data_IF_610053323639
#
_entry.id   IF_610053323639
#
_cell.length_a   1.000
_cell.length_b   1.000
_cell.length_c   1.000
_cell.angle_alpha   90.00
_cell.angle_beta   90.00
_cell.angle_gamma   90.00
#
_symmetry.space_group_name_H-M   'P 1'
#
loop_
_entity.id
_entity.type
_entity.pdbx_description
1 polymer ?
#
# COMPACT_ATOMS: atom_id res chain seq x y z
N UNK A 1 -10.95 7.13 7.61
CA UNK A 1 -11.77 6.88 5.96
C UNK A 1 -12.22 5.47 6.26
N UNK A 2 -11.89 4.13 6.21
CA UNK A 2 -12.49 3.40 6.00
C UNK A 2 -14.17 3.00 6.97
N UNK A 3 -13.23 3.19 8.19
CA UNK A 3 -14.74 3.04 9.60
C UNK A 3 -15.53 4.21 9.17
N UNK A 4 -14.63 5.53 8.62
CA UNK A 4 -16.28 6.50 8.43
C UNK A 4 -16.88 6.21 7.32
N UNK A 5 -16.14 5.25 6.52
CA UNK A 5 -16.97 5.20 5.03
C UNK A 5 -18.07 4.38 5.56
N UNK A 6 -18.03 3.30 6.38
CA UNK A 6 -18.87 2.14 7.32
C UNK A 6 -19.86 2.60 7.67
N UNK A 7 -19.88 4.03 8.49
CA UNK A 7 -20.81 4.92 8.85
C UNK A 7 -21.82 5.23 7.84
N UNK A 8 -21.83 5.36 6.27
CA UNK A 8 -22.57 5.93 5.37
C UNK A 8 -23.82 4.83 5.33
N UNK A 9 -23.26 3.48 5.57
CA UNK A 9 -24.29 2.31 5.06
C UNK A 9 -24.57 1.43 6.79
N UNK A 10 -24.33 2.15 7.63
CA UNK A 10 -24.67 1.61 9.32
C UNK A 10 -25.52 0.98 9.46
N UNK A 11 -26.73 1.66 9.41
CA UNK A 11 -27.90 0.57 9.49
C UNK A 11 -27.72 -0.48 8.30
N UNK A 12 -27.55 -0.77 7.22
CA UNK A 12 -27.14 -2.00 6.65
C UNK A 12 -26.58 -2.90 6.81
N UNK A 13 -25.22 -2.63 7.51
CA UNK A 13 -24.29 -3.38 8.03
C UNK A 13 -24.56 -3.94 9.43
N UNK A 14 -25.93 -3.04 9.91
CA UNK A 14 -26.20 -3.70 11.04
C UNK A 14 -27.35 -4.75 11.89
N UNK A 15 -28.33 -4.48 10.60
CA UNK A 15 -29.42 -5.73 9.93
C UNK A 15 -28.29 -6.60 9.32
N UNK A 16 -27.35 -6.91 8.77
CA UNK A 16 -26.75 -7.47 8.27
C UNK A 16 -25.99 -8.85 9.07
N UNK A 17 -25.21 -7.68 9.83
CA UNK A 17 -24.83 -8.28 10.93
C UNK A 17 -25.50 -8.90 12.13
N UNK A 18 -26.47 -8.47 12.76
CA UNK A 18 -27.48 -9.31 13.47
C UNK A 18 -27.82 -10.38 12.93
N UNK A 19 -28.54 -10.42 11.08
CA UNK A 19 -28.50 -11.75 11.00
C UNK A 19 -27.51 -12.51 10.75
N UNK A 20 -26.50 -12.18 10.35
CA UNK A 20 -24.97 -13.22 10.63
C UNK A 20 -24.89 -13.67 12.18
N UNK A 21 -25.31 -13.02 13.38
CA UNK A 21 -25.47 -13.78 14.57
C UNK A 21 -25.95 -14.20 15.10
N UNK A 22 -27.74 -14.00 14.11
CA UNK A 22 -28.75 -14.87 14.60
C UNK A 22 -28.36 -16.34 14.41
N UNK A 23 -28.00 -16.38 12.85
CA UNK A 23 -27.12 -18.17 12.14
C UNK A 23 -26.47 -18.16 12.68
N UNK A 24 -24.96 -17.45 13.03
CA UNK A 24 -23.71 -18.06 13.44
C UNK A 24 -23.97 -18.43 15.02
N UNK A 25 -24.41 -17.94 16.03
CA UNK A 25 -24.77 -18.20 17.52
C UNK A 25 -25.76 -19.39 17.80
N UNK A 26 -26.14 -19.56 16.91
CA UNK A 26 -27.59 -20.84 16.59
C UNK A 26 -26.62 -21.78 16.03
N UNK A 27 -26.63 -23.26 16.99
CA UNK A 27 -25.40 -24.60 15.68
C UNK A 27 -26.94 -24.81 15.34
N UNK A 28 -28.38 -24.96 15.65
CA UNK A 28 -29.60 -25.44 15.03
C UNK A 28 -29.37 -24.85 13.76
N UNK A 29 -29.54 -23.22 13.93
CA UNK A 29 -29.53 -22.57 12.78
C UNK A 29 -28.09 -22.59 11.31
N UNK A 30 -27.45 -22.39 11.83
CA UNK A 30 -25.67 -23.08 11.04
C UNK A 30 -25.99 -23.75 10.60
N UNK A 31 -26.57 -25.32 11.13
CA UNK A 31 -26.83 -26.26 10.31
C UNK A 31 -27.79 -26.20 9.00
N UNK A 32 -28.85 -25.72 9.39
CA UNK A 32 -29.84 -25.37 8.58
C UNK A 32 -29.44 -24.37 6.91
N UNK A 33 -28.42 -23.20 7.93
CA UNK A 33 -28.26 -22.68 6.62
C UNK A 33 -27.16 -22.74 5.87
N UNK A 34 -26.37 -24.15 6.47
CA UNK A 34 -25.32 -24.37 5.49
C UNK A 34 -25.97 -25.80 4.67
N UNK A 35 -27.17 -26.24 4.93
CA UNK A 35 -27.77 -26.83 3.99
C UNK A 35 -28.60 -25.68 2.94
N UNK A 36 -29.03 -24.64 3.34
CA UNK A 36 -29.51 -23.66 2.23
C UNK A 36 -28.60 -23.52 1.53
N UNK A 37 -27.25 -23.18 1.94
CA UNK A 37 -25.70 -22.96 0.71
C UNK A 37 -25.93 -23.96 -0.43
N UNK A 38 -25.71 -25.31 0.41
CA UNK A 38 -25.62 -26.03 -0.44
C UNK A 38 -26.47 -26.35 -1.59
N UNK A 39 -27.70 -26.26 -1.23
CA UNK A 39 -28.81 -25.85 -2.16
C UNK A 39 -29.22 -25.44 -3.04
N UNK A 40 -28.67 -24.42 -2.89
CA UNK A 40 -28.00 -23.15 -3.86
C UNK A 40 -27.13 -23.12 -4.79
N UNK A 41 -26.28 -24.48 -4.25
CA UNK A 41 -25.06 -24.69 -5.50
C UNK A 41 -23.90 -23.61 -5.35
N UNK A 42 -23.81 -22.89 -3.88
CA UNK A 42 -22.51 -21.92 -3.95
C UNK A 42 -21.08 -22.27 -3.67
N UNK A 43 -20.54 -22.40 -5.15
CA UNK A 43 -19.25 -22.54 -4.71
C UNK A 43 -17.92 -21.74 -4.05
N UNK A 44 -18.95 -21.17 -2.76
CA UNK A 44 -18.01 -20.43 -1.83
C UNK A 44 -17.18 -21.00 -0.42
N UNK A 45 -16.08 -21.11 -0.70
CA UNK A 45 -15.61 -21.68 0.61
C UNK A 45 -15.15 -21.29 2.01
N UNK A 46 -15.25 -20.06 1.91
CA UNK A 46 -15.81 -19.34 2.99
C UNK A 46 -16.76 -19.49 3.84
N UNK A 47 -16.50 -19.38 5.11
CA UNK A 47 -17.64 -19.88 5.93
C UNK A 47 -17.79 -18.76 6.59
N UNK A 48 -19.62 -18.70 6.78
CA UNK A 48 -20.32 -17.32 7.43
C UNK A 48 -19.19 -17.06 8.64
N UNK A 49 -18.24 -15.30 9.24
CA UNK A 49 -18.12 -15.14 10.49
C UNK A 49 -19.13 -13.80 10.84
N UNK A 50 -18.64 -13.52 12.24
CA UNK A 50 -18.94 -12.39 13.18
C UNK A 50 -17.94 -11.68 13.09
N UNK A 51 -18.09 -10.23 12.52
CA UNK A 51 -17.10 -9.21 12.90
C UNK A 51 -16.77 -8.72 14.10
N UNK A 52 -15.95 -7.92 14.27
CA UNK A 52 -15.50 -7.27 15.38
C UNK A 52 -15.72 -5.52 15.03
N UNK A 53 -16.56 -5.06 15.65
CA UNK A 53 -17.33 -3.84 15.00
C UNK A 53 -16.52 -2.88 15.09
N UNK A 54 -15.28 -2.87 16.13
CA UNK A 54 -14.14 -1.34 15.77
C UNK A 54 -13.10 -1.97 14.83
N UNK A 55 -13.06 -2.55 14.13
CA UNK A 55 -12.10 -3.54 13.32
C UNK A 55 -12.89 -3.58 12.02
N UNK A 56 -12.63 -2.74 11.10
CA UNK A 56 -13.47 -2.35 9.88
C UNK A 56 -12.70 -3.45 8.72
N UNK A 57 -11.63 -3.90 9.16
CA UNK A 57 -11.09 -4.88 8.19
C UNK A 57 -12.26 -6.66 8.70
N UNK A 58 -12.26 -6.92 9.52
CA UNK A 58 -12.91 -8.02 9.98
C UNK A 58 -14.64 -7.16 9.97
N UNK A 59 -15.07 -6.61 9.79
CA UNK A 59 -16.50 -5.95 9.04
C UNK A 59 -16.30 -6.34 7.91
N UNK A 60 -15.37 -5.98 6.71
CA UNK A 60 -15.21 -6.02 5.17
C UNK A 60 -15.70 -7.40 4.80
N UNK A 61 -14.65 -8.36 5.77
CA UNK A 61 -14.73 -9.85 5.40
C UNK A 61 -15.81 -10.17 5.91
N UNK A 62 -16.74 -10.28 6.66
CA UNK A 62 -18.28 -10.72 6.97
C UNK A 62 -18.16 -9.94 5.84
N UNK A 63 -19.12 -8.84 5.95
CA UNK A 63 -19.59 -8.42 4.29
C UNK A 63 -19.58 -9.07 3.12
N UNK A 64 -18.22 -9.12 2.67
CA UNK A 64 -17.88 -9.92 1.27
C UNK A 64 -18.06 -11.03 1.80
N UNK A 65 -17.84 -11.95 2.69
CA UNK A 65 -18.54 -13.18 2.62
C UNK A 65 -20.54 -13.48 2.50
N UNK A 66 -20.76 -12.68 3.20
CA UNK A 66 -22.34 -12.57 3.72
C UNK A 66 -22.43 -12.11 1.95
N UNK A 67 -22.33 -11.20 0.83
CA UNK A 67 -23.08 -10.67 0.08
C UNK A 67 -22.66 -11.74 -1.04
N UNK A 68 -21.71 -12.50 -0.81
CA UNK A 68 -21.47 -14.79 -1.56
C UNK A 68 -22.43 -15.06 -1.52
N UNK A 69 -23.01 -15.66 -0.01
CA UNK A 69 -24.31 -16.26 0.17
C UNK A 69 -25.32 -15.28 0.34
N UNK A 70 -26.01 -14.31 -0.49
CA UNK A 70 -27.04 -13.81 -0.59
C UNK A 70 -28.32 -14.63 -0.19
N UNK A 71 -28.34 -15.46 -1.77
CA UNK A 71 -29.07 -16.49 -2.08
C UNK A 71 -29.49 -16.85 -0.70
N UNK A 72 -28.56 -17.73 -0.07
CA UNK A 72 -28.77 -18.77 1.03
C UNK A 72 -29.31 -18.25 2.22
N UNK A 73 -29.16 -16.64 2.77
CA UNK A 73 -29.63 -15.71 3.32
C UNK A 73 -31.48 -16.13 3.16
N UNK A 74 -31.42 -16.06 1.40
CA UNK A 74 -33.00 -15.29 1.23
C UNK A 74 -33.89 -17.03 1.25
N UNK A 75 -33.51 -17.71 1.41
CA UNK A 75 -33.51 -19.44 1.32
C UNK A 75 -34.17 -19.69 3.02
N UNK A 76 -32.82 -19.11 3.66
CA UNK A 76 -33.05 -19.25 5.38
C UNK A 76 -34.11 -18.85 5.72
N UNK A 77 -34.09 -17.44 5.35
CA UNK A 77 -35.27 -16.86 6.10
C UNK A 77 -36.90 -17.39 5.45
N UNK A 78 -36.90 -17.82 4.13
CA UNK A 78 -38.43 -18.37 3.78
C UNK A 78 -38.33 -19.99 4.78
N UNK A 79 -37.37 -20.90 5.39
CA UNK A 79 -37.74 -21.79 6.08
C UNK A 79 -37.39 -21.47 7.66
N UNK A 80 -37.16 -20.25 8.10
CA UNK A 80 -36.88 -20.15 9.46
C UNK A 80 -37.69 -18.59 9.79
N UNK A 81 -39.21 -18.86 9.92
CA UNK A 81 -40.04 -17.28 10.24
C UNK A 81 -39.39 -16.56 11.21
N UNK A 82 -39.28 -17.41 12.40
CA UNK A 82 -38.92 -17.56 13.46
C UNK A 82 -37.45 -16.22 13.95
N UNK A 83 -36.79 -16.15 12.86
CA UNK A 83 -35.64 -15.40 13.38
C UNK A 83 -35.62 -14.11 13.06
N UNK A 84 -36.98 -13.93 12.41
CA UNK A 84 -37.47 -12.27 12.15
C UNK A 84 -37.26 -11.87 13.37
N UNK A 85 -37.98 -12.62 14.70
CA UNK A 85 -38.53 -12.36 16.08
C UNK A 85 -37.13 -11.84 16.90
N UNK A 86 -35.85 -12.24 16.64
CA UNK A 86 -34.98 -11.82 17.68
C UNK A 86 -34.01 -10.94 16.81
N UNK A 87 -33.98 -10.61 15.68
CA UNK A 87 -33.64 -9.38 15.49
C UNK A 87 -33.48 -8.30 16.01
N UNK A 88 -32.26 -7.64 17.23
CA UNK A 88 -32.14 -6.67 18.17
C UNK A 88 -33.20 -5.76 17.74
N UNK A 89 -33.87 -5.33 17.47
CA UNK A 89 -34.54 -4.10 17.07
C UNK A 89 -34.06 -3.82 15.72
N UNK A 90 -33.04 -4.18 15.17
CA UNK A 90 -32.58 -3.49 13.41
C UNK A 90 -33.16 -4.39 12.08
N UNK A 91 -34.55 -5.18 12.38
CA UNK A 91 -34.86 -5.60 11.43
C UNK A 91 -33.94 -6.57 10.58
N UNK A 92 -34.98 -7.72 9.48
CA UNK A 92 -33.93 -8.14 8.17
C UNK A 92 -33.12 -7.40 7.35
N UNK A 93 -32.20 -7.72 6.87
CA UNK A 93 -31.57 -7.06 5.52
C UNK A 93 -32.45 -7.17 3.96
N UNK A 94 -33.14 -6.04 3.75
CA UNK A 94 -33.57 -5.53 2.88
C UNK A 94 -32.97 -5.75 1.21
N UNK A 95 -33.86 -6.19 0.34
CA UNK A 95 -32.92 -5.74 -1.31
C UNK A 95 -32.10 -4.79 -1.43
N UNK A 96 -32.84 -3.14 -0.81
CA UNK A 96 -31.58 -2.28 -0.69
C UNK A 96 -30.32 -2.38 0.24
N UNK A 97 -30.68 -3.19 1.23
CA UNK A 97 -29.28 -3.45 2.25
C UNK A 97 -28.08 -4.09 1.43
N UNK A 98 -28.91 -5.15 1.03
CA UNK A 98 -27.70 -6.50 0.05
C UNK A 98 -26.92 -5.28 -1.57
N UNK A 99 -27.97 -4.66 -1.90
CA UNK A 99 -27.71 -3.30 -2.99
C UNK A 99 -26.33 -2.57 -2.36
N UNK A 100 -26.72 -1.82 -1.75
CA UNK A 100 -25.67 -1.13 -0.68
C UNK A 100 -24.47 -1.72 -0.43
N UNK A 101 -24.33 -2.93 -0.13
CA UNK A 101 -23.48 -3.36 0.88
C UNK A 101 -22.34 -4.24 -0.57
N UNK A 102 -23.06 -4.69 -1.80
CA UNK A 102 -22.54 -4.73 -2.62
C UNK A 102 -21.61 -3.69 -3.37
N UNK A 103 -22.25 -2.47 -3.59
CA UNK A 103 -21.22 -1.43 -3.74
C UNK A 103 -20.17 -1.11 -2.64
N UNK A 104 -20.47 -0.63 -1.35
CA UNK A 104 -19.61 -0.70 -0.08
C UNK A 104 -18.63 -1.82 -0.70
N UNK A 105 -18.41 -2.96 -0.75
CA UNK A 105 -17.77 -3.91 -0.86
C UNK A 105 -16.56 -4.00 -1.61
N UNK A 106 -16.87 -2.96 -2.94
CA UNK A 106 -16.24 -2.56 -3.64
C UNK A 106 -15.22 -1.37 -3.29
N UNK A 107 -15.24 -0.75 -2.73
CA UNK A 107 -14.44 0.51 -1.95
C UNK A 107 -13.38 -0.02 -1.13
N UNK A 108 -14.35 -0.73 0.04
CA UNK A 108 -13.69 -1.93 0.73
C UNK A 108 -12.63 -2.23 0.63
N UNK A 109 -12.63 -2.98 -0.56
CA UNK A 109 -11.44 -4.11 -1.57
C UNK A 109 -10.36 -3.10 -1.45
N UNK A 110 -10.46 -1.95 -2.56
CA UNK A 110 -9.67 -1.12 -2.57
C UNK A 110 -8.90 -0.66 -1.63
N UNK A 111 -9.45 0.00 -0.26
CA UNK A 111 -9.13 0.48 1.11
C UNK A 111 -8.70 -0.68 1.47
N UNK A 112 -8.91 -1.87 1.45
CA UNK A 112 -7.73 -2.90 2.27
C UNK A 112 -6.70 -3.37 1.34
N UNK A 113 -6.65 -3.19 -0.20
CA UNK A 113 -5.65 -3.20 -0.86
C UNK A 113 -4.77 -2.17 -0.53
N UNK A 114 -5.07 -0.65 -0.06
CA UNK A 114 -4.30 0.01 0.06
C UNK A 114 -3.61 0.13 1.53
N UNK A 115 -4.94 -0.62 2.53
CA UNK A 115 -3.88 -0.79 3.75
C UNK A 115 -3.38 -1.39 3.73
N UNK A 116 -2.89 -2.78 3.13
CA UNK A 116 -2.02 -4.03 3.20
C UNK A 116 -1.11 -3.25 2.49
N UNK A 117 -0.91 -2.53 1.18
CA UNK A 117 0.16 -1.95 0.85
C UNK A 117 1.08 -1.04 1.70
N UNK A 118 -0.18 -0.20 2.52
CA UNK A 118 0.77 0.92 3.61
C UNK A 118 1.30 0.03 4.65
N UNK A 119 0.82 -0.99 4.76
CA UNK A 119 1.40 -1.80 5.78
C UNK A 119 2.26 -2.87 5.84
N UNK A 120 2.65 -2.52 4.25
CA UNK A 120 4.27 -3.38 3.52
C UNK A 120 5.42 -2.87 4.09
N UNK A 121 6.30 -3.48 4.71
CA UNK A 121 7.62 -3.30 5.08
C UNK A 121 8.51 -3.66 4.44
N UNK A 122 8.79 -4.83 3.63
CA UNK A 122 9.90 -5.72 3.50
C UNK A 122 9.65 -5.42 1.37
N UNK A 123 8.62 -4.42 1.05
CA UNK A 123 8.94 -4.38 -0.58
C UNK A 123 8.73 -3.01 -0.60
N UNK A 124 9.08 -2.77 -1.99
CA UNK A 124 8.94 -1.15 -2.31
C UNK A 124 7.56 -0.73 -2.48
N UNK A 125 7.07 0.08 -1.84
CA UNK A 125 5.43 0.33 -2.26
C UNK A 125 5.51 2.16 -2.31
N UNK A 126 6.34 2.66 -2.51
CA UNK A 126 5.86 4.52 -2.71
C UNK A 126 6.21 4.71 -4.18
N UNK A 127 6.90 3.82 -5.27
CA UNK A 127 6.49 4.04 -6.48
C UNK A 127 4.68 3.63 -7.11
N UNK A 128 4.70 2.52 -6.49
CA UNK A 128 3.20 1.92 -6.78
C UNK A 128 1.69 2.87 -6.09
N UNK A 129 2.40 3.69 -4.31
CA UNK A 129 0.85 4.20 -3.84
C UNK A 129 0.14 5.13 -4.61
N UNK A 130 0.88 5.87 -5.88
CA UNK A 130 0.14 7.05 -6.34
C UNK A 130 -1.28 5.92 -7.24
N UNK A 131 -0.46 5.05 -7.89
CA UNK A 131 -1.57 3.96 -8.51
C UNK A 131 -2.88 3.81 -7.89
N UNK A 132 -2.32 3.22 -6.75
CA UNK A 132 -3.60 2.77 -5.51
C UNK A 132 -4.54 3.77 -5.12
N UNK A 133 -4.33 5.33 -5.02
CA UNK A 133 -4.66 6.23 -4.52
C UNK A 133 -5.71 6.71 -5.79
N UNK A 134 -5.09 6.26 -7.05
CA UNK A 134 -5.79 6.39 -8.49
C UNK A 134 -7.07 5.72 -8.37
N UNK A 135 -6.70 4.49 -8.28
CA UNK A 135 -8.12 3.12 -8.25
C UNK A 135 -9.42 3.92 -7.47
N UNK A 136 -8.81 4.07 -5.72
CA UNK A 136 -9.84 4.64 -5.10
C UNK A 136 -10.52 5.89 -5.39
N UNK A 137 -9.85 6.73 -6.01
CA UNK A 137 -10.68 8.17 -6.72
C UNK A 137 -11.18 7.94 -8.19
N UNK A 138 -10.78 6.89 -8.87
CA UNK A 138 -10.96 6.59 -10.31
C UNK A 138 -12.63 6.35 -9.82
N UNK A 139 -12.55 5.51 -8.82
CA UNK A 139 -13.83 4.54 -8.65
C UNK A 139 -15.47 5.54 -8.19
N UNK A 140 -14.46 5.98 -6.91
CA UNK A 140 -15.39 7.22 -6.52
C UNK A 140 -16.12 8.05 -7.72
N UNK A 141 -15.18 8.36 -8.72
CA UNK A 141 -15.86 9.23 -9.43
C UNK A 141 -17.01 8.99 -10.30
N UNK A 142 -16.72 7.64 -10.06
CA UNK A 142 -17.66 6.58 -11.36
C UNK A 142 -19.02 6.76 -10.59
N UNK A 143 -18.88 6.06 -9.45
CA UNK A 143 -19.90 6.23 -8.19
C UNK A 143 -20.50 7.52 -8.35
N UNK A 144 -19.84 8.64 -8.76
CA UNK A 144 -20.69 10.11 -8.69
C UNK A 144 -21.12 10.71 -9.96
N UNK A 145 -20.87 10.37 -10.76
CA UNK A 145 -21.44 9.71 -12.33
C UNK A 145 -22.50 8.45 -12.34
N UNK A 146 -23.01 7.90 -11.33
CA UNK A 146 -24.10 6.88 -11.23
C UNK A 146 -25.32 7.89 -11.30
N UNK A 147 -26.43 7.17 -12.20
CA UNK A 147 -27.75 7.68 -12.36
C UNK A 147 -28.63 7.42 -10.74
N UNK A 148 -28.26 6.47 -10.54
CA UNK A 148 -28.88 5.92 -8.57
C UNK A 148 -27.74 6.77 -7.48
N UNK A 149 -29.48 7.94 -7.63
CA UNK A 149 -29.02 9.65 -6.66
C UNK A 149 -28.54 8.75 -5.19
N UNK A 150 -28.82 7.56 -4.51
CA UNK A 150 -28.68 7.50 -3.67
C UNK A 150 -26.42 7.19 -3.24
N UNK A 151 -26.34 6.13 -4.31
CA UNK A 151 -24.86 6.04 -4.67
C UNK A 151 -24.20 7.13 -4.99
N UNK A 152 -24.63 8.17 -5.95
CA UNK A 152 -23.91 9.17 -6.30
C UNK A 152 -23.84 10.15 -4.93
N UNK A 153 -24.51 10.87 -4.44
CA UNK A 153 -24.59 11.22 -3.02
C UNK A 153 -24.01 10.98 -2.17
N UNK A 154 -23.61 9.19 -1.83
CA UNK A 154 -22.95 8.67 -0.58
C UNK A 154 -21.49 8.90 -1.46
N UNK A 155 -21.13 8.52 -3.02
CA UNK A 155 -19.91 8.63 -3.68
C UNK A 155 -19.12 10.33 -3.38
N UNK A 156 -20.03 11.17 -3.55
CA UNK A 156 -19.38 12.78 -3.04
C UNK A 156 -19.23 12.69 -1.87
N UNK A 157 -20.42 11.81 -0.90
CA UNK A 157 -19.31 12.21 0.93
C UNK A 157 -18.32 11.53 0.88
N UNK A 158 -18.30 10.33 -0.03
CA UNK A 158 -16.83 9.72 0.57
C UNK A 158 -15.60 10.00 -0.27
N UNK A 159 -15.94 11.00 -1.32
CA UNK A 159 -14.88 11.80 -1.87
C UNK A 159 -14.61 13.08 -0.80
N UNK A 160 -15.22 13.94 -0.43
CA UNK A 160 -15.06 14.74 0.92
C UNK A 160 -14.36 13.80 1.55
N UNK A 161 -14.55 12.87 2.20
CA UNK A 161 -13.86 12.13 3.32
C UNK A 161 -12.13 11.79 2.71
N UNK A 162 -12.27 11.07 1.05
CA UNK A 162 -11.08 10.78 0.97
C UNK A 162 -10.12 11.91 0.38
N UNK A 163 -10.39 13.26 -0.12
CA UNK A 163 -9.78 14.29 0.24
C UNK A 163 -9.33 15.06 1.06
N UNK A 164 -10.06 14.82 2.39
CA UNK A 164 -9.76 15.55 3.65
C UNK A 164 -8.58 14.18 4.05
N UNK A 165 -8.80 12.99 3.70
CA UNK A 165 -7.59 12.07 4.38
C UNK A 165 -6.34 12.44 3.79
N UNK A 166 -6.45 12.52 2.17
CA UNK A 166 -5.31 11.97 1.52
C UNK A 166 -4.60 13.82 1.05
N UNK A 167 -5.69 14.54 1.26
CA UNK A 167 -5.45 16.05 0.29
C UNK A 167 -5.49 15.67 -1.03
N UNK A 168 -5.57 17.34 -1.46
CA UNK A 168 -5.24 17.09 -2.94
C UNK A 168 -4.10 16.58 -3.37
N UNK A 169 -3.82 16.11 -4.71
CA UNK A 169 -2.82 15.46 -5.40
C UNK A 169 -1.94 16.63 -5.25
N UNK A 170 -1.92 17.62 -5.76
CA UNK A 170 -1.51 19.14 -6.16
C UNK A 170 -0.23 18.97 -4.48
N UNK A 171 -1.00 18.63 -3.67
CA UNK A 171 -0.36 19.14 -1.86
C UNK A 171 0.10 17.54 -1.45
N UNK A 172 0.41 15.93 -2.41
CA UNK A 172 0.96 15.31 -2.32
C UNK A 172 2.20 15.54 -1.49
N UNK A 173 3.11 14.94 -0.63
CA UNK A 173 4.38 14.67 -0.68
C UNK A 173 5.34 14.56 -2.02
N UNK A 174 6.17 15.10 -2.28
CA UNK A 174 7.13 15.12 -3.92
C UNK A 174 7.76 13.79 -3.78
N UNK A 175 8.17 13.60 -2.57
CA UNK A 175 8.95 11.85 -2.66
C UNK A 175 7.71 10.96 -3.65
N UNK A 176 6.06 11.03 -3.23
CA UNK A 176 5.55 9.92 -4.42
C UNK A 176 5.73 9.98 -6.08
N UNK A 177 5.74 11.56 -6.05
CA UNK A 177 5.90 11.85 -8.00
C UNK A 177 7.43 11.25 -8.08
N UNK A 178 8.28 11.57 -7.11
CA UNK A 178 10.03 11.51 -7.36
C UNK A 178 9.91 9.95 -7.71
N UNK A 179 9.59 9.02 -7.00
CA UNK A 179 9.70 7.67 -6.78
C UNK A 179 8.61 7.00 -8.38
N UNK A 180 7.70 7.99 -8.88
CA UNK A 180 7.38 7.53 -10.02
C UNK A 180 8.15 7.58 -11.14
N UNK A 181 9.05 8.92 -10.90
CA UNK A 181 9.68 9.19 -12.49
C UNK A 181 10.67 8.31 -12.20
N UNK A 182 11.59 7.59 -10.85
CA UNK A 182 12.06 6.28 -10.55
C UNK A 182 11.78 5.47 -10.57
N UNK A 183 10.05 4.92 -11.13
CA UNK A 183 10.21 3.78 -11.75
C UNK A 183 10.59 3.68 -13.35
N UNK A 184 10.93 2.96 -14.19
CA UNK A 184 11.61 2.69 -15.18
C UNK A 184 9.90 2.89 -16.09
N UNK A 185 9.26 1.88 -15.48
CA UNK A 185 7.97 1.67 -16.26
C UNK A 185 6.94 2.84 -16.60
N UNK A 186 7.22 4.02 -15.97
CA UNK A 186 6.29 5.02 -15.26
C UNK A 186 7.33 6.27 -16.34
N UNK A 187 8.33 6.47 -15.44
CA UNK A 187 8.80 7.98 -15.71
C UNK A 187 8.22 9.32 -15.77
N UNK A 188 8.47 10.42 -16.17
CA UNK A 188 7.85 11.43 -16.61
C UNK A 188 6.52 11.32 -17.03
N UNK A 189 6.42 10.68 -18.50
CA UNK A 189 5.03 9.70 -18.93
C UNK A 189 4.29 9.54 -18.11
N UNK A 190 3.93 9.22 -17.05
CA UNK A 190 2.81 8.87 -16.70
C UNK A 190 1.86 10.48 -15.91
N UNK A 191 2.99 11.10 -15.41
CA UNK A 191 2.64 12.46 -15.04
C UNK A 191 1.70 13.38 -16.22
N UNK A 192 1.98 13.32 -17.72
CA UNK A 192 1.66 13.83 -18.93
C UNK A 192 0.16 12.98 -19.43
N UNK A 193 0.61 11.72 -19.00
CA UNK A 193 -0.45 11.47 -19.47
C UNK A 193 -2.02 10.85 -18.60
N UNK A 194 -1.59 11.57 -17.23
CA UNK A 194 -2.71 11.30 -15.92
C UNK A 194 -4.17 12.17 -17.00
N UNK A 195 -5.93 11.98 -15.95
CA UNK A 195 -6.76 12.48 -16.50
C UNK A 195 -6.88 13.65 -16.00
N UNK A 196 -7.25 15.02 -16.72
CA UNK A 196 -7.34 16.74 -16.01
C UNK A 196 -8.52 16.32 -14.75
N UNK A 197 -9.20 15.86 -14.49
CA UNK A 197 -9.91 15.36 -13.33
C UNK A 197 -9.38 15.52 -12.30
N UNK A 198 -8.39 14.61 -11.91
CA UNK A 198 -7.27 15.08 -10.81
C UNK A 198 -6.93 16.74 -10.09
N UNK A 199 -7.04 17.09 -11.34
CA UNK A 199 -6.71 18.76 -11.13
C UNK A 199 -4.78 18.85 -10.71
N UNK A 200 -4.19 17.86 -11.42
CA UNK A 200 -3.25 17.87 -11.31
C UNK A 200 -2.68 18.52 -12.87
N UNK A 201 -2.25 19.74 -12.31
CA UNK A 201 -1.82 20.76 -13.57
C UNK A 201 -0.41 20.87 -14.35
N UNK A 202 -0.53 20.87 -15.13
CA UNK A 202 0.75 20.65 -15.94
C UNK A 202 2.30 20.99 -15.31
N UNK A 203 1.73 22.06 -13.94
CA UNK A 203 2.61 22.71 -13.28
C UNK A 203 3.12 21.70 -12.72
N UNK A 204 2.65 20.49 -12.45
CA UNK A 204 2.93 19.39 -11.08
C UNK A 204 3.76 18.64 -12.02
N UNK A 205 3.69 18.25 -12.89
CA UNK A 205 4.77 17.47 -13.95
C UNK A 205 6.18 18.73 -13.59
N UNK A 206 5.95 19.77 -13.89
CA UNK A 206 7.01 20.94 -13.76
C UNK A 206 7.77 20.43 -12.74
N UNK A 207 7.13 20.72 -11.49
CA UNK A 207 7.89 20.74 -10.46
C UNK A 207 7.91 19.69 -9.84
N UNK A 208 7.67 18.54 -10.06
CA UNK A 208 8.35 16.79 -10.10
C UNK A 208 9.46 16.81 -10.97
N UNK A 209 9.48 17.42 -12.22
CA UNK A 209 10.78 17.16 -13.36
C UNK A 209 12.07 18.44 -12.36
N UNK A 210 11.37 19.50 -12.08
CA UNK A 210 12.64 20.46 -11.14
C UNK A 210 13.35 19.52 -10.13
N UNK A 211 12.13 19.39 -9.14
CA UNK A 211 12.64 18.63 -7.89
C UNK A 211 13.46 17.31 -7.84
N UNK A 212 13.19 16.43 -8.85
CA UNK A 212 14.17 15.55 -9.27
C UNK A 212 15.61 15.58 -10.27
N UNK A 213 15.82 16.95 -10.26
CA UNK A 213 17.29 17.82 -11.52
C UNK A 213 17.72 18.06 -9.95
N UNK A 214 16.91 19.07 -9.11
CA UNK A 214 17.57 19.26 -8.13
C UNK A 214 18.02 18.44 -7.26
N UNK A 215 17.13 17.54 -6.78
CA UNK A 215 18.01 16.74 -6.07
C UNK A 215 18.75 15.76 -6.30
N UNK A 216 19.36 15.34 -8.05
CA UNK A 216 19.92 14.42 -8.70
C UNK A 216 21.31 15.38 -8.47
N UNK A 217 21.20 16.75 -8.40
CA UNK A 217 22.44 17.62 -8.21
C UNK A 217 23.03 17.72 -7.06
N UNK A 218 22.20 17.59 -6.23
CA UNK A 218 22.61 17.30 -4.35
C UNK A 218 23.49 16.10 -4.71
N UNK A 219 22.96 14.78 -5.05
CA UNK A 219 23.54 13.48 -4.88
C UNK A 219 24.81 13.65 -5.89
N UNK A 220 24.78 14.36 -6.96
CA UNK A 220 25.97 14.55 -8.20
C UNK A 220 26.92 15.38 -7.32
N UNK A 221 26.65 16.49 -6.22
CA UNK A 221 28.16 16.81 -5.53
C UNK A 221 28.84 15.81 -4.58
N UNK A 222 27.54 14.86 -3.50
CA UNK A 222 28.05 14.09 -2.90
C UNK A 222 28.99 13.01 -3.44
N UNK A 223 29.15 12.67 -4.81
CA UNK A 223 30.02 11.53 -5.63
C UNK A 223 31.06 12.15 -6.10
N UNK A 224 30.32 13.02 -7.03
CA UNK A 224 31.55 14.60 -7.80
C UNK A 224 32.01 15.52 -7.28
N UNK A 225 33.77 15.34 -6.64
CA UNK A 225 33.97 16.56 -6.28
C UNK A 225 33.77 17.87 -7.21
N UNK A 226 33.39 18.92 -6.88
CA UNK A 226 33.90 20.11 -8.12
C UNK A 226 35.42 20.07 -8.08
N UNK A 227 36.06 20.27 -9.55
CA UNK A 227 37.27 20.39 -9.25
C UNK A 227 37.41 21.60 -8.87
N UNK A 228 37.77 22.11 -7.67
CA UNK A 228 38.53 22.90 -7.34
C UNK A 228 39.30 23.35 -8.85
N UNK A 229 38.99 24.59 -9.15
CA UNK A 229 40.33 25.05 -10.23
C UNK A 229 41.40 25.31 -9.33
N UNK A 230 42.26 25.45 -8.46
CA UNK A 230 43.17 25.35 -7.88
C UNK A 230 43.98 24.17 -9.09
N UNK A 231 44.90 25.16 -9.79
CA UNK A 231 46.13 24.87 -10.54
C UNK A 231 47.11 24.31 -10.04
N UNK A 232 47.12 23.65 -8.68
CA UNK A 232 48.60 22.89 -8.26
C UNK A 232 49.05 21.61 -9.04
N UNK A 233 50.11 22.04 -10.12
CA UNK A 233 50.86 21.23 -10.24
C UNK A 233 51.53 20.00 -9.42
N UNK A 234 50.58 18.57 -9.28
CA UNK A 234 51.74 17.65 -8.70
C UNK A 234 52.48 17.08 -9.35
N UNK A 235 53.61 16.84 -8.47
CA UNK A 235 55.41 16.48 -9.10
C UNK A 235 54.94 14.70 -9.36
N UNK A 236 55.14 13.66 -10.51
CA UNK A 236 55.54 12.59 -10.65
C UNK A 236 56.32 11.96 -9.49
N UNK A 237 55.45 11.12 -9.23
CA UNK A 237 56.19 10.19 -8.12
C UNK A 237 55.47 9.25 -7.92
N UNK A 238 55.50 7.94 -8.03
CA UNK A 238 54.60 7.07 -8.04
C UNK A 238 54.83 6.50 -6.48
N UNK A 239 53.53 6.27 -5.78
CA UNK A 239 53.26 4.86 -5.03
C UNK A 239 51.51 5.19 -5.39
N UNK A 240 50.88 4.01 -5.59
CA UNK A 240 49.48 4.12 -5.52
C UNK A 240 49.49 3.26 -4.24
N UNK A 241 49.21 4.49 -3.23
CA UNK A 241 49.17 4.18 -2.20
C UNK A 241 47.21 3.39 -2.09
N UNK A 242 47.38 2.38 -1.62
CA UNK A 242 45.72 1.97 -1.11
C UNK A 242 44.88 2.18 -0.07
N UNK A 243 43.73 2.89 -0.43
CA UNK A 243 42.90 3.01 0.58
C UNK A 243 43.06 2.47 1.42
N UNK A 244 43.19 2.41 3.09
CA UNK A 244 43.75 1.93 3.98
C UNK A 244 42.16 1.22 4.59
N UNK A 245 40.57 2.26 4.27
CA UNK A 245 39.37 1.81 4.71
C UNK A 245 38.89 1.61 3.21
N UNK A 246 37.93 0.50 2.99
CA UNK A 246 37.09 -0.43 2.02
C UNK A 246 36.44 0.36 1.84
N UNK A 247 35.70 1.44 2.98
CA UNK A 247 34.42 2.25 2.51
C UNK A 247 35.04 3.21 1.64
N UNK A 248 35.65 3.99 1.55
CA UNK A 248 36.52 4.73 0.87
C UNK A 248 36.80 4.46 -0.32
N UNK A 249 37.76 2.70 -0.40
CA UNK A 249 37.96 2.41 -1.79
C UNK A 249 36.84 2.38 -2.81
N UNK A 250 35.59 2.06 -1.84
CA UNK A 250 34.10 1.65 -2.65
C UNK A 250 33.37 2.85 -2.92
N UNK A 251 33.34 4.08 -2.51
CA UNK A 251 32.95 5.59 -2.27
C UNK A 251 34.38 5.24 -4.30
N UNK A 252 35.56 5.81 -4.03
CA UNK A 252 36.60 6.01 -4.96
C UNK A 252 36.17 4.88 -6.30
N UNK A 253 35.58 3.87 -6.00
CA UNK A 253 35.88 3.07 -6.92
C UNK A 253 34.37 3.19 -8.01
N UNK A 254 32.83 3.55 -7.46
CA UNK A 254 31.98 4.45 -7.46
C UNK A 254 31.90 5.95 -8.00
N UNK A 255 33.11 6.27 -7.99
CA UNK A 255 33.57 7.96 -8.19
C UNK A 255 34.07 7.65 -10.26
N UNK A 256 35.10 6.46 -9.94
CA UNK A 256 35.76 6.23 -11.25
C UNK A 256 34.82 6.04 -12.16
N UNK A 257 33.83 5.27 -11.81
CA UNK A 257 32.60 4.64 -12.75
C UNK A 257 31.65 5.71 -13.37
N UNK A 258 31.00 6.83 -12.30
CA UNK A 258 30.46 7.74 -12.34
C UNK A 258 30.95 8.32 -13.17
N UNK A 259 32.31 9.13 -13.34
CA UNK A 259 33.44 9.74 -14.09
C UNK A 259 32.98 9.22 -15.58
N UNK A 260 33.27 7.66 -15.89
CA UNK A 260 33.57 7.57 -17.17
C UNK A 260 32.16 7.29 -17.64
N UNK A 261 30.79 7.73 -17.14
CA UNK A 261 29.46 7.43 -17.57
C UNK A 261 29.10 9.04 -17.97
N UNK A 262 29.75 9.78 -17.73
CA UNK A 262 29.67 11.49 -17.84
C UNK A 262 29.97 11.65 -19.43
N UNK A 263 30.98 10.71 -20.46
CA UNK A 263 31.59 10.95 -21.54
C UNK A 263 30.57 11.02 -22.58
N UNK A 264 29.26 11.79 -22.41
CA UNK A 264 28.69 11.80 -23.69
C UNK A 264 27.98 13.05 -23.30
N UNK A 265 28.42 14.05 -22.61
CA UNK A 265 27.88 15.20 -21.93
C UNK A 265 26.33 15.31 -21.35
N UNK A 266 25.57 14.22 -21.36
CA UNK A 266 24.25 14.37 -20.42
C UNK A 266 24.62 13.44 -19.09
N UNK A 267 23.45 13.83 -18.58
CA UNK A 267 23.80 13.15 -17.05
C UNK A 267 22.89 11.66 -17.04
N UNK A 268 23.01 11.29 -15.58
CA UNK A 268 22.57 10.15 -15.45
C UNK A 268 21.08 9.92 -15.73
N UNK A 269 20.30 11.39 -15.49
CA UNK A 269 18.93 11.46 -15.10
C UNK A 269 18.46 11.50 -16.47
N UNK A 270 19.39 12.77 -18.00
CA UNK A 270 18.47 12.71 -18.40
C UNK A 270 18.63 11.23 -19.79
N UNK A 271 19.30 10.94 -19.34
CA UNK A 271 20.06 9.35 -20.52
C UNK A 271 18.56 8.45 -20.05
N UNK A 272 18.36 8.76 -18.43
CA UNK A 272 17.26 7.77 -18.37
C UNK A 272 16.13 8.02 -18.60
N UNK A 273 15.64 9.91 -18.30
CA UNK A 273 14.33 9.85 -19.08
C UNK A 273 14.47 10.01 -20.77
N UNK A 274 15.37 9.81 -21.52
CA UNK A 274 15.44 9.66 -22.93
C UNK A 274 15.27 8.12 -23.27
N UNK A 275 15.24 6.81 -22.67
CA UNK A 275 15.29 5.87 -23.48
C UNK A 275 14.06 5.21 -22.57
N UNK A 276 13.25 4.46 -23.70
CA UNK A 276 11.59 3.94 -23.33
C UNK A 276 11.48 3.64 -22.42
N UNK A 277 10.33 3.30 -22.20
CA UNK A 277 9.84 3.27 -20.65
C UNK A 277 9.90 1.54 -21.20
N UNK A 278 10.45 1.00 -19.82
CA UNK A 278 9.85 -0.28 -19.78
C UNK A 278 8.38 -1.81 -19.26
N UNK A 279 8.44 -2.30 -19.88
CA UNK A 279 7.22 -2.97 -20.15
C UNK A 279 6.58 -3.73 -18.46
N UNK A 280 5.08 -3.30 -18.37
CA UNK A 280 4.84 -3.78 -17.22
C UNK A 280 4.46 -4.99 -17.26
N UNK A 281 5.16 -5.98 -16.35
CA UNK A 281 5.30 -7.94 -16.06
C UNK A 281 4.78 -7.55 -14.34
N UNK A 282 3.67 -8.60 -14.42
CA UNK A 282 3.35 -9.25 -13.47
C UNK A 282 4.20 -9.22 -11.89
N UNK A 283 5.14 -9.31 -12.07
CA UNK A 283 5.97 -9.34 -10.96
C UNK A 283 7.69 -8.21 -11.18
N UNK A 284 7.26 -7.02 -11.50
CA UNK A 284 8.79 -6.20 -11.85
C UNK A 284 9.50 -5.90 -10.19
N UNK A 285 10.93 -6.15 -10.50
CA UNK A 285 11.35 -5.58 -9.02
C UNK A 285 12.06 -4.43 -9.98
N UNK A 286 11.50 -3.05 -9.17
CA UNK A 286 12.17 -1.65 -9.48
C UNK A 286 13.62 -1.82 -8.74
N UNK A 287 13.70 -2.23 -7.63
CA UNK A 287 14.87 -2.15 -7.01
C UNK A 287 16.26 -3.10 -7.47
N UNK A 288 15.44 -4.63 -8.21
CA UNK A 288 16.54 -4.98 -9.04
C UNK A 288 16.96 -4.96 -10.21
N UNK A 289 15.84 -4.08 -10.74
CA UNK A 289 16.46 -3.11 -11.67
C UNK A 289 17.54 -1.99 -11.84
N UNK A 290 17.33 -1.27 -11.05
CA UNK A 290 18.20 -0.37 -10.17
C UNK A 290 19.30 -0.74 -10.29
N UNK A 291 19.44 -2.01 -9.55
CA UNK A 291 20.75 -2.59 -9.21
C UNK A 291 21.60 -3.40 -10.31
N UNK A 292 20.96 -3.60 -11.61
CA UNK A 292 21.10 -4.13 -12.57
C UNK A 292 21.69 -2.78 -13.28
N UNK A 293 20.86 -2.02 -13.29
CA UNK A 293 21.28 -0.55 -14.22
C UNK A 293 22.04 0.16 -13.70
N UNK A 294 23.18 -0.13 -12.65
CA UNK A 294 23.88 0.90 -11.81
C UNK A 294 24.82 1.56 -12.37
N UNK A 295 25.75 0.18 -13.64
CA UNK A 295 26.75 0.48 -14.20
C UNK A 295 26.26 2.04 -15.22
N UNK A 296 24.72 1.94 -15.71
CA UNK A 296 24.92 2.82 -16.50
C UNK A 296 24.66 4.04 -16.19
N UNK A 297 23.82 3.93 -14.48
CA UNK A 297 22.88 5.23 -14.05
C UNK A 297 23.43 5.46 -12.81
N UNK A 298 25.02 5.62 -12.11
CA UNK A 298 25.39 5.17 -11.24
C UNK A 298 24.98 5.90 -10.10
N UNK A 299 24.78 7.30 -11.04
CA UNK A 299 24.27 8.39 -9.33
C UNK A 299 23.05 8.31 -9.19
N UNK A 300 22.11 8.00 -9.85
CA UNK A 300 20.78 8.20 -10.18
C UNK A 300 20.11 6.57 -9.57
N UNK A 301 21.30 5.44 -9.35
CA UNK A 301 20.88 4.42 -9.02
C UNK A 301 21.09 4.72 -7.58
N UNK A 302 21.84 5.61 -7.11
CA UNK A 302 21.80 5.80 -5.21
C UNK A 302 21.07 6.46 -5.15
N UNK A 303 20.22 7.09 -5.64
CA UNK A 303 19.39 8.39 -5.47
C UNK A 303 17.84 7.49 -5.16
N UNK A 304 18.01 6.14 -6.34
CA UNK A 304 16.58 5.59 -6.31
C UNK A 304 16.53 4.68 -5.32
N UNK A 305 17.78 3.84 -4.72
CA UNK A 305 17.93 3.08 -3.56
C UNK A 305 17.50 4.04 -2.46
N UNK A 306 17.66 5.34 -2.35
CA UNK A 306 17.49 5.76 -1.11
C UNK A 306 15.96 6.54 -1.16
N UNK A 307 15.48 6.67 -2.07
CA UNK A 307 14.13 7.34 -2.13
C UNK A 307 13.23 6.14 -2.29
N UNK A 308 13.10 5.04 -3.05
CA UNK A 308 11.97 4.47 -3.47
C UNK A 308 12.35 3.37 -1.40
N UNK A 309 13.06 2.96 -0.96
CA UNK A 309 13.08 2.45 0.14
C UNK A 309 12.61 3.51 1.16
N UNK A 310 12.05 4.58 1.16
CA UNK A 310 11.10 5.33 2.31
C UNK A 310 9.81 4.28 2.19
N UNK A 311 9.41 4.32 3.51
CA UNK A 311 7.98 3.80 3.76
C UNK A 311 6.84 4.45 3.83
N UNK A 312 5.98 4.96 2.49
CA UNK A 312 5.14 5.37 2.78
C UNK A 312 4.51 5.85 3.90
N UNK A 313 4.04 4.58 4.89
CA UNK A 313 3.23 5.16 6.36
C UNK A 313 4.07 4.20 7.31
N UNK A 314 3.59 5.39 8.66
CA UNK A 314 4.20 4.83 9.70
C UNK A 314 3.89 3.49 10.16
N UNK A 315 2.64 2.94 9.75
CA UNK A 315 1.93 1.48 10.00
C UNK A 315 3.12 0.42 9.72
N UNK A 316 3.91 0.05 8.83
CA UNK A 316 5.19 -0.65 8.20
C UNK A 316 6.02 -0.48 9.32
N UNK A 317 6.32 0.12 9.96
CA UNK A 317 7.20 0.51 11.55
C UNK A 317 6.51 -0.26 12.60
N UNK A 318 5.31 0.43 12.88
CA UNK A 318 4.58 -0.25 13.77
C UNK A 318 4.51 -1.38 14.03
N UNK A 319 3.76 -2.83 12.77
CA UNK A 319 4.03 -3.68 12.47
C UNK A 319 5.24 -4.39 13.34
N UNK A 320 5.91 -3.45 12.88
CA UNK A 320 7.47 -4.37 13.59
C UNK A 320 7.35 -4.11 15.12
N UNK A 321 7.17 -3.46 15.69
CA UNK A 321 6.79 -2.61 17.22
C UNK A 321 6.00 -3.37 17.80
N UNK A 322 4.70 -3.14 17.55
CA UNK A 322 3.34 -4.43 17.53
C UNK A 322 4.23 -5.77 18.27
N UNK A 323 4.63 -6.32 17.59
CA UNK A 323 5.82 -7.43 17.61
C UNK A 323 6.39 -7.09 18.65
N UNK A 324 7.53 -6.37 19.00
CA UNK A 324 8.13 -5.46 20.08
C UNK A 324 7.28 -5.14 21.71
N UNK A 325 5.81 -5.23 21.23
CA UNK A 325 5.17 -4.79 22.30
C UNK A 325 4.78 -6.50 23.45
N UNK A 326 4.85 -7.12 22.33
CA UNK A 326 4.60 -9.06 23.07
C UNK A 326 6.30 -8.73 23.77
N UNK A 327 7.41 -8.70 23.93
CA UNK A 327 8.21 -8.55 24.29
C UNK A 327 8.43 -7.24 25.25
N UNK A 328 8.39 -6.16 25.44
CA UNK A 328 7.94 -5.52 26.95
C UNK A 328 7.15 -5.79 27.64
N UNK A 329 6.06 -6.79 27.84
CA UNK A 329 5.00 -7.46 28.44
C UNK A 329 6.10 -8.73 29.40
N UNK A 330 7.03 -9.13 27.93
CA UNK A 330 7.42 -10.28 28.93
C UNK A 330 8.68 -10.23 29.24
N UNK A 331 9.29 -8.63 29.02
CA UNK A 331 11.14 -8.19 29.62
C UNK A 331 10.90 -7.33 30.65
N UNK A 332 9.69 -7.31 31.48
CA UNK A 332 9.33 -5.98 32.26
C UNK A 332 10.76 -6.04 33.34
N UNK A 333 11.53 -4.48 33.39
CA UNK A 333 12.59 -4.56 33.79
C UNK A 333 13.75 -4.15 33.28
N UNK A 334 13.95 -4.39 32.00
CA UNK A 334 15.32 -4.27 31.24
C UNK A 334 14.73 -3.13 30.51
N UNK A 335 16.77 -1.80 30.84
CA UNK A 335 16.38 -0.26 30.17
C UNK A 335 15.98 -0.43 29.01
N UNK A 336 15.68 1.05 28.51
CA UNK A 336 15.14 1.33 26.85
C UNK A 336 16.74 0.62 26.30
N UNK A 337 17.53 0.96 26.51
CA UNK A 337 18.74 0.26 25.27
C UNK A 337 19.13 -1.20 24.91
N UNK A 338 18.82 -2.05 26.21
CA UNK A 338 18.73 -3.11 26.21
C UNK A 338 17.59 -3.64 25.29
N UNK A 339 16.27 -2.91 25.02
CA UNK A 339 14.99 -3.33 24.67
C UNK A 339 15.82 -2.76 22.97
N UNK A 340 16.48 -1.74 22.71
CA UNK A 340 16.89 -1.31 21.35
C UNK A 340 17.89 -2.62 20.91
N UNK A 341 18.52 -2.92 21.76
CA UNK A 341 19.83 -4.13 21.05
C UNK A 341 19.30 -5.03 20.87
N UNK A 342 17.89 -5.48 21.41
CA UNK A 342 17.30 -6.82 21.43
C UNK A 342 16.34 -7.22 20.50
N UNK A 343 16.03 -5.64 20.14
CA UNK A 343 15.06 -5.45 18.59
C UNK A 343 15.33 -5.58 17.41
N UNK A 344 16.73 -4.75 17.19
CA UNK A 344 18.05 -4.50 16.04
C UNK A 344 18.29 -5.72 15.94
N UNK A 345 18.89 -6.64 17.41
CA UNK A 345 19.47 -7.58 16.81
C UNK A 345 18.81 -8.94 16.17
N UNK A 346 17.44 -8.89 16.92
CA UNK A 346 16.39 -9.78 16.29
C UNK A 346 15.67 -9.27 14.90
N UNK A 347 16.14 -8.41 14.23
CA UNK A 347 15.64 -7.55 13.28
C UNK A 347 16.79 -8.21 12.25
N UNK A 348 17.91 -8.25 12.33
CA UNK A 348 19.02 -8.46 11.82
C UNK A 348 19.55 -10.16 11.65
N UNK A 349 18.85 -10.91 12.38
CA UNK A 349 18.89 -12.33 12.67
C UNK A 349 17.25 -13.07 12.05
N UNK A 350 16.75 -12.40 11.94
CA UNK A 350 15.42 -13.40 11.03
C UNK A 350 16.10 -12.70 9.27
N UNK A 351 15.91 -14.17 8.59
CA UNK A 351 16.13 -14.29 7.32
C UNK A 351 14.99 -13.20 6.27
N UNK A 352 15.09 -12.64 5.17
CA UNK A 352 14.49 -11.96 4.46
C UNK A 352 13.03 -12.98 4.39
N UNK A 353 12.94 -14.48 4.08
CA UNK A 353 12.30 -15.06 3.93
C UNK A 353 11.81 -16.10 5.06
N UNK A 354 11.17 -15.48 6.15
CA UNK A 354 11.02 -15.51 7.50
C UNK A 354 9.89 -14.48 7.41
N UNK A 355 8.28 -15.09 7.17
CA UNK A 355 6.78 -14.64 6.98
C UNK A 355 6.54 -14.10 8.28
N UNK A 356 5.59 -13.25 7.80
CA UNK A 356 4.86 -12.18 8.62
C UNK A 356 5.18 -10.85 8.26
N UNK A 357 5.10 -10.25 6.75
CA UNK A 357 4.40 -8.98 6.75
C UNK A 357 2.55 -9.43 7.44
N UNK A 358 1.70 -8.67 7.73
CA UNK A 358 0.27 -8.46 7.47
C UNK A 358 -0.54 -9.52 7.45
N UNK A 359 0.02 -9.97 6.00
CA UNK A 359 -0.67 -11.30 5.28
C UNK A 359 -0.59 -12.14 6.85
N UNK A 360 0.50 -12.56 7.21
CA UNK A 360 0.08 -14.07 8.08
C UNK A 360 -0.89 -13.19 9.55
N UNK A 361 -0.70 -11.86 9.90
CA UNK A 361 -1.72 -11.55 11.31
C UNK A 361 -2.85 -11.45 10.43
N UNK A 362 -2.85 -11.58 9.43
CA UNK A 362 -4.45 -11.14 8.62
C UNK A 362 -4.79 -12.76 7.92
N UNK A 363 -4.11 -13.41 7.80
CA UNK A 363 -3.97 -14.91 7.49
C UNK A 363 -4.17 -15.70 8.85
N UNK A 364 -3.51 -15.17 9.95
CA UNK A 364 -3.84 -15.84 11.23
C UNK A 364 -5.42 -15.53 11.10
N UNK A 365 -6.28 -14.48 11.15
CA UNK A 365 -6.97 -13.86 11.55
C UNK A 365 -7.85 -14.54 10.75
N UNK A 366 -8.04 -15.40 9.22
CA UNK A 366 -8.47 -15.70 8.27
C UNK A 366 -7.99 -17.55 8.64
N UNK A 367 -7.35 -17.60 9.50
CA UNK A 367 -7.29 -19.08 10.00
C UNK A 367 -7.53 -19.11 11.52
N UNK A 368 -7.81 -18.08 12.51
CA UNK A 368 -8.45 -18.37 14.12
C UNK A 368 -9.91 -18.31 13.42
N UNK A 369 -10.20 -17.86 12.16
CA UNK A 369 -11.40 -17.87 11.57
C UNK A 369 -12.07 -19.31 11.29
N UNK A 370 -11.08 -20.26 11.41
CA UNK A 370 -11.56 -21.85 10.66
C UNK A 370 -11.32 -22.79 12.07
N UNK A 371 -11.98 -22.15 12.94
CA UNK A 371 -12.62 -23.14 14.26
C UNK A 371 -14.07 -23.14 14.07
#
# INVERSE_FOLDING_TARGET
>A
MASDSLQEIGESVARIREMVHSIVLSPARLIKFKECVELEKIGNKRMLCMDVPTNWISTFFMLDTAQKLQKAFEKFQESDPHCKSETRGAGMPNRDDWQKVEWFIQILRHLYGLTLHLSCSRHVTTNTIFARLFEVHHLLSEWQDSTEMGISSMARRLREKYTDYWGKYKEMNLVIYLALILDPRYKLEILESLPSELHLTPEMGEIAREAAFTLFDEYKRLYVPEKSSSSEKEPESGARSFPSDFKKYLIQKRREEALAAFADGKSDLERYLDEPTEQDWDYFDVLGWWKGNNHRFPILSNMAHDLLVVPVSRAALESKFSRAGYIRDSFSGKGSKMLQVLLSTKSWLLPSHSSSCVEDDVQNLEEAERI
#
